data_IF_435603621085
#
_entry.id   IF_435603621085
#
_cell.length_a   1.000
_cell.length_b   1.000
_cell.length_c   1.000
_cell.angle_alpha   90.00
_cell.angle_beta   90.00
_cell.angle_gamma   90.00
#
_symmetry.space_group_name_H-M   'P 1'
#
loop_
_entity.id
_entity.type
_entity.pdbx_description
1 polymer ?
#
# COMPACT_ATOMS: atom_id res chain seq x y z
N UNK A 1 19.57 32.46 36.49
CA UNK A 1 18.48 32.63 35.54
C UNK A 1 19.03 32.75 34.34
N UNK A 2 19.28 33.81 33.54
CA UNK A 2 19.77 33.79 32.12
C UNK A 2 19.58 32.24 31.39
N UNK A 3 20.40 31.25 31.88
CA UNK A 3 21.04 30.54 31.49
C UNK A 3 19.46 29.33 31.61
N UNK A 4 18.71 29.29 32.33
CA UNK A 4 17.23 28.57 32.62
C UNK A 4 16.68 29.48 31.29
N UNK A 5 16.20 30.48 31.32
CA UNK A 5 15.85 31.24 30.70
C UNK A 5 15.71 30.95 28.56
N UNK A 6 17.28 30.81 28.23
CA UNK A 6 17.59 30.68 26.90
C UNK A 6 17.41 28.98 26.50
N UNK A 7 17.34 28.22 27.86
CA UNK A 7 17.07 26.54 27.54
C UNK A 7 15.85 26.59 27.23
N UNK A 8 15.16 27.38 27.70
CA UNK A 8 13.42 27.26 27.80
C UNK A 8 13.01 27.76 26.41
N UNK A 9 13.29 28.98 26.47
CA UNK A 9 12.98 29.51 24.67
C UNK A 9 13.39 28.61 23.55
N UNK A 10 14.75 27.91 24.04
CA UNK A 10 15.06 26.71 22.62
C UNK A 10 14.16 25.83 22.83
N UNK A 11 13.98 25.62 24.09
CA UNK A 11 12.79 24.03 23.97
C UNK A 11 11.60 24.24 23.35
N UNK A 12 11.15 25.79 23.27
CA UNK A 12 9.68 26.18 22.70
C UNK A 12 9.72 26.39 21.52
N UNK A 13 11.04 26.98 21.14
CA UNK A 13 11.54 26.61 19.64
C UNK A 13 11.03 25.60 18.57
N UNK A 14 11.84 24.44 19.57
CA UNK A 14 12.23 23.63 19.12
C UNK A 14 10.87 22.90 18.94
N UNK A 15 9.97 22.75 20.09
CA UNK A 15 8.78 22.23 20.25
C UNK A 15 7.26 22.74 19.18
N UNK A 16 7.58 24.16 19.13
CA UNK A 16 7.01 24.87 18.28
C UNK A 16 7.24 24.28 16.27
N UNK A 17 8.52 24.34 16.09
CA UNK A 17 9.38 24.03 14.97
C UNK A 17 8.48 22.42 14.62
N UNK A 18 8.90 21.16 15.52
CA UNK A 18 8.26 20.15 15.65
C UNK A 18 6.78 20.15 15.41
N UNK A 19 6.22 20.94 15.71
CA UNK A 19 4.63 20.93 16.03
C UNK A 19 4.20 21.03 14.44
N UNK A 20 4.68 22.39 14.04
CA UNK A 20 5.00 22.52 12.84
C UNK A 20 5.38 21.44 11.47
N UNK A 21 6.26 21.22 12.02
CA UNK A 21 6.70 20.51 10.98
C UNK A 21 5.77 19.01 11.07
N UNK A 22 5.36 18.57 11.84
CA UNK A 22 4.28 17.51 12.06
C UNK A 22 3.07 18.02 11.11
N UNK A 23 2.65 18.93 11.33
CA UNK A 23 1.57 19.31 10.75
C UNK A 23 1.17 19.72 9.34
N UNK A 24 2.92 19.84 8.57
CA UNK A 24 3.08 20.31 7.26
C UNK A 24 3.72 18.84 6.61
N UNK A 25 3.91 17.83 7.38
CA UNK A 25 4.49 16.71 6.71
C UNK A 25 3.55 15.84 5.97
N UNK A 26 3.45 15.81 4.78
CA UNK A 26 2.31 14.88 4.04
C UNK A 26 2.10 13.62 4.51
N UNK A 27 3.08 12.67 4.44
CA UNK A 27 2.69 11.58 5.72
C UNK A 27 2.29 11.42 6.66
N UNK A 28 2.41 12.49 7.43
CA UNK A 28 1.88 12.85 8.42
C UNK A 28 0.66 12.61 8.58
N UNK A 29 -0.19 13.64 7.84
CA UNK A 29 -1.34 13.65 7.48
C UNK A 29 -2.08 12.49 6.70
N UNK A 30 -1.27 11.56 6.15
CA UNK A 30 -1.77 10.64 5.65
C UNK A 30 -2.33 9.64 6.40
N UNK A 31 -1.10 9.47 7.95
CA UNK A 31 -1.16 8.56 8.60
C UNK A 31 -2.45 9.14 9.45
N UNK A 32 -2.79 10.01 10.51
CA UNK A 32 -3.57 10.67 10.51
C UNK A 32 -4.89 10.00 10.04
N UNK A 33 -5.35 10.67 8.43
CA UNK A 33 -6.57 10.34 8.02
C UNK A 33 -6.43 8.62 7.64
N UNK A 34 -5.45 8.26 7.87
CA UNK A 34 -5.58 6.47 7.74
C UNK A 34 -6.31 6.45 8.86
N UNK A 35 -5.65 6.65 10.00
CA UNK A 35 -6.46 6.47 11.64
C UNK A 35 -7.97 6.72 11.60
N UNK A 36 -8.17 7.81 11.00
CA UNK A 36 -9.54 8.06 10.63
C UNK A 36 -10.21 7.31 10.09
N UNK A 37 -9.78 6.97 8.68
CA UNK A 37 -10.36 6.20 7.75
C UNK A 37 -10.91 4.41 8.68
N UNK A 38 -9.55 4.04 8.54
CA UNK A 38 -9.80 2.76 9.57
C UNK A 38 -10.86 2.73 10.88
N UNK A 39 -10.82 3.61 11.60
CA UNK A 39 -12.16 3.62 12.58
C UNK A 39 -13.27 3.76 12.32
N UNK A 40 -13.63 4.54 11.14
CA UNK A 40 -14.93 4.37 10.60
C UNK A 40 -15.04 4.80 9.27
N UNK A 41 -14.96 3.77 8.44
CA UNK A 41 -14.58 3.77 7.20
C UNK A 41 -15.72 4.48 6.09
N UNK A 42 -17.31 3.98 6.76
CA UNK A 42 -18.43 4.43 6.20
C UNK A 42 -18.61 5.87 6.14
N UNK A 43 -17.94 7.24 7.33
CA UNK A 43 -17.96 8.40 7.72
C UNK A 43 -16.66 8.99 6.38
N UNK A 44 -16.24 8.03 6.02
CA UNK A 44 -14.62 8.28 5.02
C UNK A 44 -15.03 8.31 3.98
N UNK A 45 -15.67 7.25 3.28
CA UNK A 45 -16.17 6.27 1.89
C UNK A 45 -15.61 7.46 0.73
N UNK A 46 -15.80 8.69 1.13
CA UNK A 46 -15.45 9.39 -0.35
C UNK A 46 -13.89 9.46 -0.30
N UNK A 47 -12.90 8.88 0.77
CA UNK A 47 -11.45 8.73 0.29
C UNK A 47 -11.07 7.35 0.03
N UNK A 48 -12.19 7.07 -0.16
CA UNK A 48 -11.85 5.30 -0.70
C UNK A 48 -11.87 5.18 -2.44
N UNK A 49 -10.31 4.99 -2.66
CA UNK A 49 -10.33 4.64 -4.69
C UNK A 49 -10.70 3.43 -4.72
N UNK A 50 -11.80 3.34 -5.73
CA UNK A 50 -12.31 2.13 -6.20
C UNK A 50 -11.41 1.19 -6.74
N UNK A 51 -11.20 -0.35 -7.08
CA UNK A 51 -10.67 -0.97 -7.73
C UNK A 51 -11.37 -0.84 -9.19
N UNK A 52 -10.14 -1.21 -10.45
CA UNK A 52 -10.35 -1.00 -11.44
C UNK A 52 -10.30 0.60 -11.97
N UNK A 53 -9.79 1.43 -10.89
CA UNK A 53 -10.13 2.51 -11.48
C UNK A 53 -9.05 3.06 -11.92
N UNK A 54 -8.95 4.11 -13.45
CA UNK A 54 -7.62 4.73 -13.82
C UNK A 54 -7.34 6.07 -13.14
N UNK A 55 -5.92 6.21 -12.68
CA UNK A 55 -5.92 8.03 -12.08
C UNK A 55 -5.32 8.72 -14.02
N UNK A 56 -6.46 8.97 -14.47
CA UNK A 56 -6.34 9.48 -15.38
C UNK A 56 -5.88 9.06 -16.59
N UNK A 57 -4.83 8.86 -17.66
CA UNK A 57 -4.17 8.54 -18.73
C UNK A 57 -2.94 7.41 -18.26
N UNK A 58 -3.58 7.00 -16.89
CA UNK A 58 -2.31 6.14 -16.22
C UNK A 58 -2.80 4.88 -17.18
N UNK A 59 -1.66 3.89 -17.50
CA UNK A 59 -1.89 2.68 -17.99
C UNK A 59 -2.33 1.60 -16.75
N UNK A 60 -2.27 1.82 -15.51
CA UNK A 60 -2.14 0.57 -14.58
C UNK A 60 -3.75 1.07 -13.85
N UNK A 61 -4.17 0.05 -13.61
CA UNK A 61 -6.01 0.14 -12.74
C UNK A 61 -5.43 0.25 -11.38
N UNK A 62 -6.15 0.81 -10.65
CA UNK A 62 -5.91 0.52 -9.19
C UNK A 62 -5.98 -0.89 -8.75
N UNK A 63 -5.40 -1.51 -8.27
CA UNK A 63 -5.25 -2.46 -7.46
C UNK A 63 -6.27 -3.22 -6.71
N UNK A 64 -6.88 -2.42 -5.83
CA UNK A 64 -7.90 -2.71 -4.47
C UNK A 64 -8.41 -1.64 -4.31
N UNK A 65 -9.43 -1.67 -3.85
CA UNK A 65 -10.32 -1.07 -3.26
C UNK A 65 -10.07 -0.38 -1.61
N UNK A 66 -9.75 0.64 -2.04
CA UNK A 66 -9.24 1.62 -0.09
C UNK A 66 -8.41 2.75 -0.55
N UNK A 67 -8.15 3.31 0.93
CA UNK A 67 -7.60 4.24 1.27
C UNK A 67 -5.84 4.06 1.04
N UNK A 68 -5.00 5.19 0.23
CA UNK A 68 -3.87 5.05 -0.13
C UNK A 68 -3.35 5.44 1.30
N UNK A 69 -2.54 4.78 2.34
CA UNK A 69 -1.80 5.26 4.08
C UNK A 69 -0.83 5.49 3.67
N UNK A 70 0.06 4.59 2.99
CA UNK A 70 1.73 4.63 2.47
C UNK A 70 2.24 4.71 1.24
N UNK A 71 2.98 5.47 0.86
CA UNK A 71 3.74 5.75 -0.30
C UNK A 71 5.00 4.95 -0.34
N UNK A 72 5.91 4.81 -1.38
CA UNK A 72 7.44 4.95 -1.44
C UNK A 72 7.73 5.65 -0.59
N UNK A 73 8.95 5.18 0.36
CA UNK A 73 9.98 6.54 1.44
C UNK A 73 9.13 7.23 2.27
N UNK A 74 7.89 6.84 2.34
CA UNK A 74 7.12 6.76 3.80
C UNK A 74 7.93 6.04 4.93
N UNK A 75 8.18 6.73 6.22
CA UNK A 75 8.56 6.19 7.11
C UNK A 75 7.55 6.73 8.39
N UNK A 76 7.09 5.41 9.13
CA UNK A 76 6.25 4.93 10.29
C UNK A 76 7.50 5.03 11.73
N UNK A 77 8.93 4.49 11.35
CA UNK A 77 9.92 4.80 12.70
C UNK A 77 11.08 4.96 11.88
N UNK A 78 11.84 5.09 13.36
CA UNK A 78 13.17 5.44 12.94
C UNK A 78 14.10 4.36 12.00
N UNK A 79 14.85 4.61 11.24
CA UNK A 79 15.49 3.73 10.33
C UNK A 79 14.88 2.94 9.03
N UNK A 80 13.12 2.87 8.97
CA UNK A 80 12.58 2.63 8.06
C UNK A 80 11.89 3.60 6.77
N UNK A 81 12.04 2.54 5.95
CA UNK A 81 11.29 3.09 4.75
C UNK A 81 10.39 2.30 3.63
N UNK A 82 9.77 2.96 3.86
CA UNK A 82 8.39 1.87 2.79
C UNK A 82 8.74 1.94 1.60
N UNK A 83 8.40 0.49 0.98
CA UNK A 83 9.30 0.33 -0.69
C UNK A 83 8.02 -0.19 -1.12
N UNK A 84 6.47 0.73 -0.93
CA UNK A 84 5.83 0.06 -1.65
C UNK A 84 4.43 1.39 -1.92
N UNK A 85 3.10 0.79 -1.89
CA UNK A 85 1.94 1.33 -1.58
C UNK A 85 1.17 0.66 -1.07
N UNK A 86 0.90 1.24 0.45
CA UNK A 86 -0.15 0.22 1.43
C UNK A 86 -1.46 1.05 1.04
N UNK A 87 -2.45 0.13 0.43
CA UNK A 87 -3.66 0.29 0.22
C UNK A 87 -4.70 -0.51 1.38
N UNK A 88 -5.53 0.52 2.22
CA UNK A 88 -6.74 -0.04 3.36
C UNK A 88 -7.72 -0.05 3.09
N UNK A 89 -8.41 -1.19 2.78
CA UNK A 89 -9.89 -1.67 2.11
C UNK A 89 -10.79 -1.15 3.23
N UNK A 90 -10.22 -0.67 4.90
CA UNK A 90 -10.91 -0.47 5.63
C UNK A 90 -11.69 -1.82 6.12
N UNK A 91 -12.18 -2.93 5.45
CA UNK A 91 -12.68 -4.05 5.90
C UNK A 91 -12.40 -5.25 6.36
N UNK A 92 -13.16 -6.09 7.00
CA UNK A 92 -12.30 -7.48 7.33
C UNK A 92 -11.58 -7.91 5.99
N UNK A 93 -10.47 -8.48 7.08
CA UNK A 93 -9.56 -9.28 6.07
C UNK A 93 -10.39 -10.04 5.46
N UNK A 94 -9.78 -10.65 4.14
CA UNK A 94 -10.58 -11.65 3.25
C UNK A 94 -11.26 -10.70 2.32
N UNK A 95 -11.87 -9.68 2.35
CA UNK A 95 -12.90 -9.31 1.68
C UNK A 95 -13.11 -8.47 0.90
N UNK A 96 -12.06 -7.45 1.38
CA UNK A 96 -11.86 -6.78 -0.30
C UNK A 96 -10.83 -7.27 -1.20
N UNK A 97 -11.35 -6.86 -2.23
CA UNK A 97 -10.40 -7.47 -3.37
C UNK A 97 -9.23 -7.21 -3.89
N UNK A 98 -8.24 -8.17 -4.63
CA UNK A 98 -6.95 -7.38 -4.66
C UNK A 98 -7.08 -8.22 -6.52
N UNK A 99 -6.60 -7.55 -7.85
CA UNK A 99 -6.72 -7.13 -8.94
C UNK A 99 -5.92 -6.96 -9.74
N UNK A 100 -5.20 -7.77 -10.53
CA UNK A 100 -4.10 -7.37 -11.38
C UNK A 100 -4.11 -5.62 -11.71
N UNK A 101 -2.82 -4.93 -11.63
CA UNK A 101 -3.05 -3.76 -12.07
C UNK A 101 -2.87 -3.62 -13.46
N UNK A 102 -1.87 -4.55 -14.45
CA UNK A 102 -1.69 -4.40 -15.43
C UNK A 102 -1.26 -5.97 -15.71
N UNK A 103 -1.44 -6.58 -17.35
CA UNK A 103 -1.11 -7.35 -17.58
C UNK A 103 0.40 -7.87 -17.86
N UNK A 104 -0.17 -9.39 -17.43
CA UNK A 104 1.57 -9.43 -17.80
C UNK A 104 1.75 -11.44 -17.29
N UNK A 105 2.69 -12.00 -17.22
CA UNK A 105 3.20 -13.39 -16.62
C UNK A 105 2.89 -13.55 -14.93
N UNK A 106 2.18 -13.95 -14.10
CA UNK A 106 2.21 -14.37 -13.23
C UNK A 106 3.19 -15.22 -12.02
N UNK A 107 3.62 -15.53 -11.07
CA UNK A 107 4.16 -16.04 -10.83
C UNK A 107 4.08 -15.92 -9.14
N UNK A 108 3.84 -17.28 -8.38
CA UNK A 108 3.71 -17.18 -7.06
C UNK A 108 4.63 -18.37 -6.23
N UNK A 109 6.16 -18.03 -5.60
CA UNK A 109 7.04 -19.18 -5.12
C UNK A 109 5.88 -20.22 -4.51
N UNK A 110 6.75 -21.37 -4.12
CA UNK A 110 6.07 -22.53 -3.08
C UNK A 110 6.37 -22.33 -2.07
N UNK A 111 6.51 -21.33 -1.24
CA UNK A 111 6.84 -21.07 0.05
C UNK A 111 5.95 -19.42 0.19
N UNK A 112 5.12 -18.79 -0.73
CA UNK A 112 4.77 -17.52 -0.66
C UNK A 112 3.31 -17.47 -0.23
N UNK A 113 3.21 -17.32 1.32
CA UNK A 113 1.79 -17.59 1.42
C UNK A 113 1.16 -16.43 1.31
N UNK A 114 1.20 -15.02 1.21
CA UNK A 114 0.43 -13.95 0.87
C UNK A 114 0.92 -13.53 -0.08
N UNK A 115 1.65 -13.42 -1.18
CA UNK A 115 2.79 -12.64 -2.21
C UNK A 115 2.35 -13.40 -3.28
N UNK A 116 2.48 -12.95 -4.47
CA UNK A 116 2.84 -12.65 -6.01
C UNK A 116 3.17 -11.79 -6.72
N UNK A 117 3.97 -12.01 -7.71
CA UNK A 117 4.41 -11.18 -8.61
C UNK A 117 4.12 -11.50 -9.68
N UNK A 118 3.50 -10.27 -10.69
CA UNK A 118 3.48 -10.29 -12.33
C UNK A 118 4.57 -9.48 -12.93
N UNK A 119 5.11 -10.28 -14.02
CA UNK A 119 6.30 -9.64 -14.64
C UNK A 119 5.84 -8.87 -15.85
N UNK A 120 5.96 -8.07 -16.13
CA UNK A 120 5.25 -6.90 -17.66
C UNK A 120 6.36 -7.03 -18.18
N UNK A 121 6.09 -7.86 -19.64
CA UNK A 121 7.97 -7.62 -20.20
C UNK A 121 8.23 -6.06 -20.88
N UNK A 122 7.09 -5.46 -21.12
CA UNK A 122 7.28 -4.09 -21.74
C UNK A 122 6.39 -3.04 -21.04
N UNK A 123 6.70 -2.67 -20.28
CA UNK A 123 6.66 -1.14 -18.94
C UNK A 123 5.17 0.01 -20.25
N UNK A 124 4.81 -0.06 -20.25
CA UNK A 124 4.01 0.75 -20.95
C UNK A 124 4.14 2.51 -20.62
N UNK A 125 4.82 2.39 -19.48
CA UNK A 125 4.99 4.05 -19.67
C UNK A 125 6.78 4.05 -20.29
N UNK A 126 7.60 2.83 -20.15
CA UNK A 126 9.24 2.73 -20.93
C UNK A 126 9.35 1.77 -21.26
N UNK A 127 8.74 0.86 -22.79
CA UNK A 127 8.44 -0.14 -23.30
C UNK A 127 9.44 -0.51 -23.40
N UNK A 128 11.10 -0.19 -23.12
CA UNK A 128 12.48 -1.08 -23.72
C UNK A 128 12.53 -1.19 -21.85
N UNK A 129 11.95 -1.06 -21.25
CA UNK A 129 12.29 -2.29 -19.94
C UNK A 129 11.21 -3.06 -19.46
N UNK A 130 11.42 -3.97 -18.98
CA UNK A 130 10.33 -4.84 -18.16
C UNK A 130 10.85 -4.32 -16.55
N UNK A 131 9.34 -4.53 -16.06
CA UNK A 131 9.13 -4.45 -14.74
C UNK A 131 8.23 -5.41 -14.51
N UNK A 132 7.86 -4.82 -13.06
CA UNK A 132 7.35 -6.27 -11.84
C UNK A 132 6.27 -5.56 -10.85
N UNK A 133 4.82 -5.83 -11.33
CA UNK A 133 3.79 -5.38 -9.79
C UNK A 133 4.05 -6.40 -8.86
N UNK A 134 4.36 -6.62 -7.75
CA UNK A 134 4.26 -7.01 -6.75
C UNK A 134 3.01 -7.08 -6.20
N UNK A 135 2.59 -7.92 -5.40
CA UNK A 135 1.35 -8.24 -4.51
C UNK A 135 1.70 -8.73 -3.21
N UNK A 136 1.64 -8.58 -2.20
CA UNK A 136 1.45 -9.01 -0.37
C UNK A 136 0.35 -8.85 0.33
N UNK A 137 0.86 -9.00 1.15
CA UNK A 137 -0.42 -8.92 2.28
C UNK A 137 -1.73 -10.07 2.15
N UNK A 138 -1.75 -10.48 1.33
CA UNK A 138 -3.22 -11.33 1.02
C UNK A 138 -2.47 -12.56 1.85
N UNK A 139 -2.85 -12.98 2.93
CA UNK A 139 -2.99 -13.94 4.03
C UNK A 139 -3.65 -13.43 5.49
N UNK A 140 -4.25 -14.33 6.41
CA UNK A 140 -4.46 -14.04 7.79
C UNK A 140 -3.30 -13.85 8.74
N UNK A 141 -3.01 -13.76 9.68
CA UNK A 141 -2.15 -13.74 11.07
C UNK A 141 -1.47 -15.02 10.95
N UNK A 142 -2.65 -15.91 10.54
CA UNK A 142 -2.07 -17.35 10.55
C UNK A 142 -1.27 -17.86 9.34
N UNK A 143 -1.59 -17.23 8.76
CA UNK A 143 -0.77 -17.53 7.05
C UNK A 143 -1.26 -17.96 6.29
N UNK A 144 -2.65 -18.50 6.48
CA UNK A 144 -3.69 -19.08 5.91
C UNK A 144 -3.38 -18.05 4.36
N UNK A 145 -3.38 -18.24 3.18
CA UNK A 145 -3.30 -17.38 2.15
C UNK A 145 -5.25 -16.96 1.50
N UNK A 146 -5.20 -15.82 1.12
CA UNK A 146 -6.23 -15.12 0.26
C UNK A 146 -5.88 -15.03 -1.18
N UNK A 147 -4.76 -15.53 -1.74
CA UNK A 147 -4.97 -15.96 -2.89
C UNK A 147 -5.77 -16.68 -3.32
N UNK A 148 -6.50 -16.51 -4.73
CA UNK A 148 -7.47 -17.29 -4.91
C UNK A 148 -6.96 -18.48 -5.41
N UNK A 149 -7.64 -20.11 -5.54
CA UNK A 149 -7.15 -20.93 -5.74
C UNK A 149 -6.47 -21.45 -7.51
N UNK A 150 -7.43 -19.95 -8.51
CA UNK A 150 -6.31 -20.72 -9.76
C UNK A 150 -4.98 -19.82 -9.72
N UNK A 151 -4.18 -19.70 -8.56
CA UNK A 151 -2.80 -19.00 -8.48
C UNK A 151 -2.21 -20.27 -7.07
N UNK A 152 -2.45 -21.91 -7.19
CA UNK A 152 -1.64 -22.40 -6.49
C UNK A 152 -0.36 -21.84 -6.17
N UNK A 153 0.22 -22.61 -4.72
CA UNK A 153 1.96 -22.53 -4.50
C UNK A 153 2.77 -22.87 -5.59
N UNK A 154 3.69 -21.93 -6.39
CA UNK A 154 4.95 -22.98 -7.35
C UNK A 154 4.11 -22.76 -8.87
N UNK A 155 3.02 -21.55 -9.00
CA UNK A 155 2.56 -20.84 -9.84
C UNK A 155 3.58 -20.30 -10.55
N UNK A 156 3.86 -20.23 -12.01
CA UNK A 156 4.78 -19.94 -12.73
C UNK A 156 5.04 -19.26 -14.32
N UNK A 157 4.66 -17.86 -14.43
CA UNK A 157 4.64 -17.35 -15.92
C UNK A 157 3.22 -17.53 -16.50
N UNK A 158 2.33 -17.51 -15.62
CA UNK A 158 0.58 -17.65 -15.99
C UNK A 158 0.39 -16.72 -16.62
N UNK A 159 0.04 -16.30 -17.59
CA UNK A 159 -0.43 -14.96 -18.62
C UNK A 159 -1.67 -14.95 -17.82
N UNK A 160 -2.05 -13.65 -17.12
CA UNK A 160 -3.33 -12.78 -16.52
C UNK A 160 -3.46 -11.40 -17.30
N UNK A 161 -4.78 -10.93 -17.32
CA UNK A 161 -5.33 -9.56 -18.00
C UNK A 161 -5.13 -8.35 -16.55
N UNK A 162 -4.64 -7.30 -17.08
CA UNK A 162 -5.52 -6.25 -16.26
C UNK A 162 -6.81 -6.54 -15.89
N UNK A 163 -6.93 -6.22 -14.26
CA UNK A 163 -8.51 -6.57 -13.96
C UNK A 163 -8.56 -7.74 -13.23
N UNK A 164 -8.04 -9.07 -13.66
CA UNK A 164 -7.93 -10.37 -12.85
C UNK A 164 -7.93 -10.64 -11.71
N UNK A 165 -8.97 -10.97 -10.50
CA UNK A 165 -8.77 -11.17 -9.23
C UNK A 165 -7.86 -12.38 -9.26
N UNK A 166 -7.06 -11.63 -8.17
CA UNK A 166 -5.18 -12.66 -7.51
C UNK A 166 -5.84 -13.21 -6.21
N UNK A 167 -6.62 -12.33 -5.06
CA UNK A 167 -7.04 -12.39 -3.66
C UNK A 167 -7.86 -11.47 -3.36
N UNK A 168 -7.39 -11.63 -2.21
CA UNK A 168 -8.20 -10.33 -1.46
C UNK A 168 -7.52 -9.91 -0.03
N UNK A 169 -7.25 -8.69 0.55
CA UNK A 169 -6.54 -8.39 1.81
C UNK A 169 -6.52 -8.54 2.49
N UNK A 170 -5.55 -8.81 2.87
CA UNK A 170 -5.28 -9.62 4.64
C UNK A 170 -3.95 -8.77 5.28
N UNK A 171 -3.58 -9.24 6.58
CA UNK A 171 -2.96 -8.47 7.42
C UNK A 171 -1.38 -9.40 8.30
N UNK A 172 -1.19 -10.04 6.97
CA UNK A 172 -0.08 -10.68 7.16
C UNK A 172 1.09 -10.10 6.76
N UNK A 173 2.40 -10.45 7.49
CA UNK A 173 3.41 -9.18 7.22
C UNK A 173 4.76 -10.47 7.20
#
# INVERSE_FOLDING_TARGET
MLIIAVLFLLLVCFLGGYGVYRWLSPSLQRSHKLLLYLRDPQAYADWRIPVGQRCGTAPFLFPTSGYIGYLWGDSFRLGHRHQGIDIFGGETAGKVEVRAAYAGYLTRLPDWKSSLIIRVPHDPLHPDRQIWTYYTHMADPDGNSYIVADFPPGTSEVYVEAGTLLGYQGNYS
#
